data_IF_446625931389
#
_entry.id   IF_446625931389
#
_cell.length_a   1.000
_cell.length_b   1.000
_cell.length_c   1.000
_cell.angle_alpha   90.00
_cell.angle_beta   90.00
_cell.angle_gamma   90.00
#
_symmetry.space_group_name_H-M   'P 1'
#
loop_
_entity.id
_entity.type
_entity.pdbx_description
1 polymer ?
#
# COMPACT_ATOMS: atom_id res chain seq x y z
N UNK A 1 -1.13 -12.66 7.97
CA UNK A 1 -3.48 -12.65 8.28
C UNK A 1 -3.70 -11.59 8.65
N UNK A 2 -5.04 -11.20 8.56
CA UNK A 2 -6.03 -10.82 9.17
C UNK A 2 -7.70 -11.00 9.18
N UNK A 3 -8.16 -11.30 9.98
CA UNK A 3 -9.77 -11.68 9.80
C UNK A 3 -10.61 -10.59 10.21
N UNK A 4 -11.91 -10.14 9.65
CA UNK A 4 -13.17 -9.80 10.56
C UNK A 4 -14.17 -10.41 9.74
N UNK A 5 -15.12 -11.03 10.38
CA UNK A 5 -16.45 -11.93 10.37
C UNK A 5 -15.90 -13.18 9.33
N UNK A 6 -16.67 -12.87 7.98
CA UNK A 6 -16.87 -13.77 6.86
C UNK A 6 -15.39 -13.48 6.02
N UNK A 7 -14.34 -12.43 6.19
CA UNK A 7 -13.28 -11.84 4.85
C UNK A 7 -12.33 -12.29 5.71
N UNK A 8 -11.44 -13.20 5.58
CA UNK A 8 -9.86 -13.06 5.66
C UNK A 8 -8.95 -12.44 4.64
N UNK A 9 -8.24 -11.78 5.29
CA UNK A 9 -6.71 -10.54 4.30
C UNK A 9 -5.60 -11.65 4.44
N UNK A 10 -5.20 -11.67 3.19
CA UNK A 10 -4.05 -12.21 3.17
C UNK A 10 -2.85 -11.13 2.15
N UNK A 11 -1.57 -11.09 3.19
CA UNK A 11 -0.60 -10.54 2.82
C UNK A 11 0.82 -10.85 2.67
N UNK A 12 1.36 -10.66 1.47
CA UNK A 12 2.82 -10.83 1.28
C UNK A 12 3.59 -9.50 0.58
N UNK A 13 4.75 -9.67 1.38
CA UNK A 13 5.28 -8.43 0.17
C UNK A 13 5.41 -8.79 -1.43
N UNK A 14 5.74 -9.95 -1.90
CA UNK A 14 5.68 -10.18 -3.32
C UNK A 14 4.50 -10.57 -4.42
N UNK A 15 3.52 -10.54 -3.19
CA UNK A 15 2.12 -9.93 -3.91
C UNK A 15 0.93 -9.59 -3.49
N UNK A 16 -0.14 -9.11 -4.25
CA UNK A 16 -0.95 -8.22 -3.80
C UNK A 16 -1.68 -8.61 -3.14
N UNK A 17 -2.07 -7.76 -1.94
CA UNK A 17 -3.24 -8.44 -1.07
C UNK A 17 -4.39 -9.37 -1.84
N UNK A 18 -4.53 -10.29 -0.89
CA UNK A 18 -5.76 -10.89 -1.17
C UNK A 18 -6.75 -10.45 -0.44
N UNK A 19 -7.96 -11.42 -0.43
CA UNK A 19 -9.63 -11.52 0.41
C UNK A 19 -9.51 -13.40 0.34
N UNK A 20 -9.96 -13.88 1.14
CA UNK A 20 -10.96 -15.06 0.87
C UNK A 20 -12.17 -14.62 1.56
N UNK A 21 -13.14 -14.54 1.34
CA UNK A 21 -14.30 -14.42 1.32
C UNK A 21 -15.70 -15.60 1.40
N UNK A 22 -15.76 -16.06 2.57
CA UNK A 22 -16.79 -16.83 2.94
C UNK A 22 -18.48 -16.03 2.79
N UNK A 23 -18.66 -16.85 1.57
CA UNK A 23 -20.12 -16.45 0.64
C UNK A 23 -21.63 -17.31 1.64
N UNK A 24 -20.96 -18.58 1.63
CA UNK A 24 -22.29 -19.79 2.29
C UNK A 24 -21.01 -20.98 3.02
N UNK A 25 -21.78 -21.42 3.42
CA UNK A 25 -20.86 -22.31 4.29
C UNK A 25 -19.82 -23.51 3.22
N UNK A 26 -20.70 -23.82 1.86
CA UNK A 26 -20.06 -24.01 0.90
C UNK A 26 -19.56 -23.54 -0.38
N UNK A 27 -19.42 -22.32 -0.17
CA UNK A 27 -19.28 -21.46 -1.19
C UNK A 27 -17.58 -20.32 -0.64
N UNK A 28 -16.87 -20.12 -1.40
CA UNK A 28 -15.60 -19.31 -0.79
C UNK A 28 -15.21 -18.17 -2.04
N UNK A 29 -15.13 -17.13 -2.08
CA UNK A 29 -14.47 -15.96 -3.17
C UNK A 29 -12.71 -16.26 -2.67
N UNK A 30 -11.76 -16.07 -3.33
CA UNK A 30 -10.85 -15.91 -3.53
C UNK A 30 -10.02 -14.64 -4.72
N UNK A 31 -9.97 -13.62 -3.99
CA UNK A 31 -9.75 -12.78 -5.42
C UNK A 31 -8.48 -12.03 -4.93
N UNK A 32 -8.41 -10.87 -5.79
CA UNK A 32 -7.23 -9.90 -5.29
C UNK A 32 -7.96 -8.89 -4.27
N UNK A 33 -7.63 -7.81 -3.55
CA UNK A 33 -8.40 -6.96 -2.59
C UNK A 33 -8.55 -5.95 -3.17
N UNK A 34 -9.54 -5.60 -3.13
CA UNK A 34 -10.30 -4.02 -4.45
C UNK A 34 -9.96 -2.80 -3.08
N UNK A 35 -8.83 -2.67 -3.48
CA UNK A 35 -8.14 -1.30 -3.02
C UNK A 35 -8.29 -0.55 -4.46
N UNK A 36 -9.16 1.00 -3.86
CA UNK A 36 -9.70 2.02 -4.37
C UNK A 36 -8.54 2.73 -4.61
N UNK A 37 -8.04 3.20 -3.63
CA UNK A 37 -6.97 4.31 -3.73
C UNK A 37 -5.92 3.72 -2.85
N UNK A 38 -4.74 3.62 -3.32
CA UNK A 38 -2.84 3.53 -3.36
C UNK A 38 -1.95 4.69 -2.80
N UNK A 39 -2.10 4.90 -1.45
CA UNK A 39 -0.88 5.40 -1.90
C UNK A 39 0.15 5.60 -2.81
N UNK A 40 0.87 7.03 -3.02
CA UNK A 40 1.63 7.43 -4.49
C UNK A 40 3.27 8.04 -3.44
N UNK A 41 3.81 7.71 -4.66
CA UNK A 41 5.15 7.98 -4.62
C UNK A 41 5.11 9.21 -5.23
N UNK A 42 5.90 10.53 -5.32
CA UNK A 42 6.40 11.15 -5.69
C UNK A 42 7.79 10.94 -6.10
N UNK A 43 7.80 10.73 -7.31
CA UNK A 43 9.44 10.35 -7.69
C UNK A 43 10.33 11.33 -8.71
N UNK A 44 9.44 11.64 -9.86
CA UNK A 44 9.74 12.61 -10.86
C UNK A 44 8.81 13.61 -11.08
N UNK A 45 8.00 14.01 -10.24
CA UNK A 45 6.94 14.91 -10.80
C UNK A 45 7.48 15.97 -12.10
N UNK A 46 6.47 16.34 -13.30
CA UNK A 46 6.78 16.68 -13.87
C UNK A 46 5.00 17.33 -14.08
N UNK A 47 5.23 18.80 -14.50
CA UNK A 47 3.96 19.97 -14.42
C UNK A 47 3.71 19.89 -16.08
N UNK A 48 2.87 19.32 -16.65
CA UNK A 48 2.40 19.55 -18.19
C UNK A 48 1.33 20.54 -18.18
N UNK A 49 1.11 21.85 -18.97
CA UNK A 49 0.46 22.55 -19.74
C UNK A 49 -0.22 22.21 -20.56
N UNK A 50 -1.44 21.53 -20.59
CA UNK A 50 -2.19 20.99 -21.24
C UNK A 50 -2.99 22.37 -22.25
N UNK A 51 -3.05 21.95 -23.61
CA UNK A 51 -3.63 23.35 -24.39
C UNK A 51 -4.75 23.47 -24.57
N UNK A 52 -5.80 22.39 -23.66
CA UNK A 52 -7.36 22.05 -23.97
C UNK A 52 -7.63 22.47 -22.32
N UNK A 53 -8.79 22.98 -22.51
CA UNK A 53 -9.54 22.92 -21.22
C UNK A 53 -10.42 22.19 -20.58
N UNK A 54 -10.04 22.29 -19.74
CA UNK A 54 -11.08 20.91 -18.37
C UNK A 54 -12.52 21.16 -17.73
N UNK A 55 -13.70 20.66 -17.59
CA UNK A 55 -14.90 20.89 -17.04
C UNK A 55 -15.00 20.17 -15.88
N UNK A 56 -15.07 19.83 -14.60
CA UNK A 56 -15.62 18.80 -13.44
C UNK A 56 -16.84 18.63 -13.35
N UNK A 57 -17.47 17.51 -13.81
CA UNK A 57 -18.70 18.03 -13.15
C UNK A 57 -19.31 17.79 -11.31
N UNK A 58 -18.70 17.94 -10.51
CA UNK A 58 -18.71 18.08 -9.57
C UNK A 58 -17.40 18.89 -8.66
N UNK A 59 -18.05 19.62 -7.43
CA UNK A 59 -16.38 19.74 -6.86
C UNK A 59 -15.17 19.24 -5.49
N UNK A 60 -16.34 18.21 -5.41
CA UNK A 60 -15.80 17.28 -4.44
C UNK A 60 -16.09 15.77 -4.74
N UNK A 61 -15.60 14.69 -3.97
CA UNK A 61 -15.72 13.59 -4.07
C UNK A 61 -14.96 12.81 -5.36
N UNK A 62 -15.91 11.62 -5.64
CA UNK A 62 -15.66 11.13 -6.89
C UNK A 62 -16.78 11.82 -8.11
N UNK A 63 -15.62 12.18 -8.98
CA UNK A 63 -15.67 13.30 -9.96
C UNK A 63 -15.28 12.41 -11.60
N UNK A 64 -16.16 13.04 -12.77
CA UNK A 64 -15.95 13.15 -13.83
C UNK A 64 -15.49 14.64 -13.95
N UNK A 65 -14.33 14.50 -15.10
CA UNK A 65 -13.42 15.46 -15.69
C UNK A 65 -13.58 15.53 -17.11
N UNK A 66 -14.11 16.43 -18.21
CA UNK A 66 -13.95 16.42 -19.37
C UNK A 66 -13.03 17.18 -20.67
N UNK A 67 -12.52 16.82 -20.83
CA UNK A 67 -11.61 17.71 -21.82
C UNK A 67 -12.53 18.61 -23.38
N UNK A 68 -12.00 19.37 -23.06
CA UNK A 68 -12.87 20.44 -24.58
C UNK A 68 -12.53 20.29 -25.50
N UNK A 69 -11.46 19.54 -25.74
CA UNK A 69 -10.97 19.06 -26.99
C UNK A 69 -11.15 17.81 -27.00
N UNK A 70 -11.71 17.26 -28.62
CA UNK A 70 -11.55 15.85 -28.79
C UNK A 70 -10.34 15.14 -29.37
N UNK A 71 -10.41 14.59 -29.89
CA UNK A 71 -8.99 13.50 -30.55
C UNK A 71 -8.90 14.56 -31.76
N UNK A 72 -7.19 14.82 -31.85
CA UNK A 72 -7.08 16.24 -32.62
C UNK A 72 -6.56 15.52 -33.87
N UNK A 73 -5.76 14.27 -34.07
CA UNK A 73 -5.17 13.62 -34.90
C UNK A 73 -5.52 12.18 -34.85
N UNK A 74 -6.08 11.64 -36.18
CA UNK A 74 -6.59 10.29 -35.98
C UNK A 74 -5.80 9.24 -37.50
N UNK A 75 -5.27 8.21 -37.50
CA UNK A 75 -5.02 7.18 -38.23
C UNK A 75 -3.87 7.97 -39.07
N UNK A 76 -3.04 8.89 -38.39
CA UNK A 76 -1.42 9.46 -38.95
C UNK A 76 -0.52 8.65 -39.33
N UNK A 77 0.32 8.96 -40.40
CA UNK A 77 1.41 7.92 -40.39
C UNK A 77 2.51 8.70 -39.98
N UNK A 78 3.53 8.48 -38.59
CA UNK A 78 4.27 9.56 -38.43
C UNK A 78 5.55 9.22 -39.37
N UNK A 79 6.33 10.61 -39.82
CA UNK A 79 7.29 10.69 -40.64
C UNK A 79 8.80 9.89 -40.35
N UNK A 80 9.03 9.32 -38.74
CA UNK A 80 10.09 8.59 -37.89
C UNK A 80 9.55 8.42 -36.64
N UNK A 81 10.18 7.84 -35.96
CA UNK A 81 10.11 7.41 -34.50
C UNK A 81 11.06 6.50 -33.75
N UNK A 82 11.41 6.94 -32.67
CA UNK A 82 12.70 6.33 -31.90
C UNK A 82 13.04 6.71 -30.40
N UNK A 83 13.36 5.74 -29.68
CA UNK A 83 13.09 6.42 -28.11
C UNK A 83 11.94 6.96 -27.50
N UNK A 84 12.09 8.09 -26.93
CA UNK A 84 11.45 8.83 -26.77
C UNK A 84 11.04 9.90 -27.62
N UNK A 85 11.38 9.80 -29.03
CA UNK A 85 11.07 11.02 -30.05
C UNK A 85 10.31 10.33 -31.17
N UNK A 86 9.06 11.17 -31.42
CA UNK A 86 8.62 11.43 -32.88
C UNK A 86 8.40 12.23 -33.70
N UNK A 87 8.46 12.06 -34.65
CA UNK A 87 8.07 13.33 -36.27
C UNK A 87 6.82 12.74 -36.25
N UNK A 88 5.86 13.85 -35.99
CA UNK A 88 4.52 13.59 -36.35
C UNK A 88 4.87 13.98 -38.28
N UNK A 89 3.20 13.66 -38.60
CA UNK A 89 3.17 13.91 -40.48
C UNK A 89 3.56 15.11 -40.51
N UNK A 90 3.91 15.36 -41.69
CA UNK A 90 3.86 16.88 -42.21
C UNK A 90 2.67 17.52 -42.10
N UNK A 91 1.54 16.62 -42.39
CA UNK A 91 0.52 16.98 -42.30
C UNK A 91 -0.20 17.48 -41.12
N UNK A 92 0.15 16.96 -40.22
CA UNK A 92 0.03 17.70 -38.93
C UNK A 92 0.35 18.85 -38.36
N UNK A 93 -0.78 19.83 -38.37
CA UNK A 93 -0.80 21.16 -37.81
C UNK A 93 -1.50 21.30 -36.54
N UNK A 94 -0.48 22.38 -35.53
CA UNK A 94 -1.29 23.00 -34.42
C UNK A 94 -1.02 24.05 -34.39
N UNK A 95 -1.82 24.85 -35.15
CA UNK A 95 -2.26 26.11 -35.44
C UNK A 95 -3.09 26.54 -34.48
N UNK A 96 -2.95 28.47 -34.13
CA UNK A 96 -4.00 28.86 -33.32
C UNK A 96 -3.52 28.81 -31.89
N UNK A 97 -2.30 28.30 -31.75
CA UNK A 97 -1.79 28.74 -30.32
C UNK A 97 -2.31 27.52 -29.44
N UNK A 98 -2.73 26.17 -30.49
CA UNK A 98 -2.45 24.91 -29.92
C UNK A 98 -1.50 24.09 -30.04
N UNK A 99 -1.04 23.50 -28.72
CA UNK A 99 0.41 22.73 -28.26
C UNK A 99 -0.32 21.51 -28.58
N UNK A 100 0.12 20.16 -28.52
CA UNK A 100 -0.61 18.76 -27.96
C UNK A 100 0.38 18.01 -27.02
N UNK A 101 1.29 19.28 -26.16
CA UNK A 101 1.99 18.79 -24.99
C UNK A 101 0.85 18.62 -23.99
N UNK A 102 0.85 18.12 -23.48
CA UNK A 102 -0.51 16.88 -22.40
C UNK A 102 -1.20 16.25 -22.82
N UNK A 103 -1.28 16.16 -24.13
CA UNK A 103 -2.13 15.07 -24.57
C UNK A 103 -1.18 13.66 -24.62
N UNK A 104 -2.34 12.97 -25.35
CA UNK A 104 -1.50 11.56 -25.22
C UNK A 104 -1.47 10.93 -26.69
N UNK A 105 -0.47 10.62 -27.06
CA UNK A 105 0.27 10.06 -28.30
C UNK A 105 -0.13 8.40 -28.27
N UNK A 106 -1.19 7.90 -29.26
CA UNK A 106 -1.63 6.31 -28.99
C UNK A 106 -0.39 6.03 -30.40
N UNK A 107 -0.15 4.80 -30.23
CA UNK A 107 -0.35 4.01 -31.97
C UNK A 107 -0.98 2.84 -31.61
N UNK A 108 -1.62 2.89 -33.20
CA UNK A 108 -2.76 2.10 -33.51
C UNK A 108 -2.26 0.64 -34.53
N UNK A 109 -1.81 1.03 -35.51
CA UNK A 109 -1.29 -0.07 -36.27
C UNK A 109 0.41 -0.23 -36.35
N UNK A 110 1.28 -0.72 -36.76
CA UNK A 110 2.73 -1.50 -37.53
C UNK A 110 3.33 -1.41 -36.16
N UNK A 111 4.67 -1.13 -36.25
CA UNK A 111 5.61 -1.04 -34.68
C UNK A 111 5.08 -0.47 -34.01
N UNK A 112 5.43 -0.42 -32.40
CA UNK A 112 4.68 -0.22 -31.82
C UNK A 112 3.32 0.23 -31.47
N UNK A 113 2.63 -0.98 -31.44
CA UNK A 113 0.88 -1.21 -31.79
C UNK A 113 0.41 -1.10 -30.32
N UNK A 114 -0.40 -0.03 -29.83
CA UNK A 114 -0.44 -0.44 -28.14
C UNK A 114 0.28 0.40 -27.37
N UNK A 115 0.96 1.18 -28.19
CA UNK A 115 2.02 1.96 -27.26
C UNK A 115 1.21 3.49 -27.05
N UNK A 116 0.81 3.92 -25.47
CA UNK A 116 0.62 5.18 -25.45
C UNK A 116 1.76 6.21 -24.45
N UNK A 117 1.39 7.18 -24.88
CA UNK A 117 2.68 8.17 -24.35
C UNK A 117 2.29 9.70 -24.04
N UNK A 118 2.54 10.02 -23.25
CA UNK A 118 2.12 11.75 -23.01
C UNK A 118 2.91 12.46 -23.61
N UNK A 119 2.70 13.55 -24.53
CA UNK A 119 3.53 14.37 -24.82
C UNK A 119 3.95 16.00 -24.05
N UNK A 120 5.26 15.29 -23.92
CA UNK A 120 5.99 16.26 -22.57
C UNK A 120 7.02 17.09 -23.49
N UNK A 121 6.67 17.72 -25.06
CA UNK A 121 7.07 18.60 -25.56
C UNK A 121 7.09 18.32 -26.89
N UNK A 122 7.10 19.76 -27.52
CA UNK A 122 6.65 19.85 -28.96
C UNK A 122 6.92 21.04 -29.86
N UNK A 123 7.92 20.49 -31.25
CA UNK A 123 8.57 21.25 -32.18
C UNK A 123 7.99 21.91 -33.32
N UNK A 124 6.88 22.79 -33.19
CA UNK A 124 6.37 22.68 -34.69
C UNK A 124 6.99 22.84 -35.96
N UNK A 125 8.12 23.35 -35.83
CA UNK A 125 9.01 23.38 -37.05
C UNK A 125 8.93 21.87 -37.87
N UNK A 126 9.90 21.47 -36.74
CA UNK A 126 10.05 20.12 -37.18
C UNK A 126 8.76 18.87 -36.77
N UNK A 127 7.94 19.40 -36.57
CA UNK A 127 6.64 18.30 -36.19
C UNK A 127 7.36 17.27 -35.17
N UNK A 128 8.62 17.60 -34.72
CA UNK A 128 8.67 16.81 -33.77
C UNK A 128 8.12 16.67 -31.88
N UNK A 129 7.55 15.30 -31.76
CA UNK A 129 7.21 15.86 -30.44
C UNK A 129 8.20 14.40 -29.49
N UNK A 130 8.31 15.29 -27.93
CA UNK A 130 9.12 13.80 -27.09
C UNK A 130 7.88 13.95 -26.31
N UNK A 131 8.30 12.09 -25.77
CA UNK A 131 6.90 11.43 -25.07
C UNK A 131 7.93 11.46 -23.57
N UNK A 132 7.01 10.90 -22.44
CA UNK A 132 7.13 10.69 -21.46
C UNK A 132 8.11 8.97 -21.06
N UNK A 133 7.47 8.12 -22.24
CA UNK A 133 8.24 6.96 -22.11
C UNK A 133 8.65 6.47 -23.66
N UNK A 134 9.77 5.43 -23.67
CA UNK A 134 10.21 5.16 -24.45
C UNK A 134 9.57 4.54 -25.81
N UNK A 135 9.42 4.39 -26.72
CA UNK A 135 8.53 3.70 -28.04
C UNK A 135 8.97 2.41 -27.73
N UNK A 136 10.19 2.22 -27.35
CA UNK A 136 10.75 0.94 -27.48
C UNK A 136 11.28 -0.29 -28.84
N UNK A 137 10.56 0.59 -29.62
CA UNK A 137 10.99 0.02 -30.94
C UNK A 137 10.92 1.27 -32.09
N UNK A 138 11.33 1.31 -33.18
CA UNK A 138 11.85 2.41 -34.03
C UNK A 138 10.12 2.32 -35.27
N UNK A 139 9.51 3.43 -35.32
CA UNK A 139 8.49 3.33 -36.15
C UNK A 139 9.36 2.94 -37.57
N UNK A 140 7.54 2.73 -38.32
CA UNK A 140 7.96 2.62 -40.26
C UNK A 140 6.88 2.92 -40.93
N UNK A 141 6.76 3.25 -42.22
CA UNK A 141 5.73 3.69 -42.92
C UNK A 141 4.22 2.63 -42.70
N UNK A 142 4.12 1.72 -41.95
CA UNK A 142 3.26 0.89 -41.52
C UNK A 142 2.47 1.69 -40.12
N UNK A 143 3.31 1.96 -39.19
CA UNK A 143 2.73 2.64 -37.84
C UNK A 143 1.97 3.32 -38.48
N UNK A 144 0.78 4.18 -37.07
CA UNK A 144 -0.05 4.72 -36.49
C UNK A 144 -0.08 5.64 -35.91
N UNK A 145 -0.44 6.66 -35.87
CA UNK A 145 -1.06 7.28 -34.66
C UNK A 145 -2.14 7.87 -34.61
N UNK A 146 -3.06 8.60 -33.24
CA UNK A 146 -3.48 9.19 -33.04
C UNK A 146 -3.41 10.00 -32.12
N UNK A 147 -3.76 11.58 -31.43
CA UNK A 147 -3.47 12.18 -30.60
C UNK A 147 -4.78 12.75 -29.89
N UNK A 148 -4.98 12.30 -28.54
CA UNK A 148 -6.27 12.27 -27.61
C UNK A 148 -5.73 13.27 -25.90
N UNK A 149 -6.95 13.73 -25.25
CA UNK A 149 -6.39 14.58 -24.19
C UNK A 149 -6.14 13.17 -23.30
N UNK A 150 -6.58 12.31 -23.02
CA UNK A 150 -6.55 11.20 -22.27
C UNK A 150 -6.16 9.89 -22.54
N UNK A 151 -5.18 9.16 -22.03
CA UNK A 151 -4.27 7.47 -21.85
C UNK A 151 -4.82 6.53 -21.05
N UNK A 152 -4.77 5.92 -21.03
CA UNK A 152 -5.02 4.79 -20.12
C UNK A 152 -3.96 4.80 -19.00
N UNK A 153 -3.11 5.13 -19.29
CA UNK A 153 -1.67 5.13 -17.94
C UNK A 153 -1.55 6.58 -17.50
N UNK A 154 -2.94 6.75 -17.25
CA UNK A 154 -2.69 8.72 -16.87
C UNK A 154 -3.12 7.83 -14.98
N UNK A 155 -3.69 6.87 -14.94
CA UNK A 155 -3.72 6.18 -13.78
C UNK A 155 -3.07 6.45 -12.99
N UNK A 156 -3.35 7.28 -11.52
CA UNK A 156 -2.59 7.96 -10.18
C UNK A 156 -2.27 9.64 -10.39
N UNK A 157 -2.13 9.82 -11.70
CA UNK A 157 -1.50 10.97 -11.86
C UNK A 157 -2.72 12.27 -11.95
N UNK A 158 -2.06 13.51 -11.39
CA UNK A 158 -3.14 14.68 -11.30
C UNK A 158 -3.46 15.66 -11.79
N UNK A 159 -4.57 16.38 -11.48
CA UNK A 159 -5.13 17.59 -12.25
C UNK A 159 -4.96 18.47 -11.01
N UNK A 160 -4.82 19.83 -11.57
CA UNK A 160 -4.47 20.54 -10.58
C UNK A 160 -4.86 22.12 -11.46
N UNK A 161 -5.70 22.87 -10.55
CA UNK A 161 -6.19 24.00 -10.83
C UNK A 161 -5.13 25.12 -10.43
N UNK A 162 -4.67 26.67 -11.12
CA UNK A 162 -3.59 26.89 -10.80
C UNK A 162 -4.04 28.32 -9.64
N UNK A 163 -5.82 27.92 -9.62
CA UNK A 163 -6.16 28.81 -8.69
C UNK A 163 -5.89 28.50 -6.88
N UNK A 164 -5.45 27.42 -6.96
CA UNK A 164 -5.67 26.81 -5.21
C UNK A 164 -6.43 26.34 -4.90
N UNK A 165 -7.38 26.17 -5.57
CA UNK A 165 -8.31 25.10 -5.42
C UNK A 165 -8.70 23.88 -6.61
N UNK A 166 -8.93 22.73 -6.65
CA UNK A 166 -9.15 21.69 -7.23
C UNK A 166 -7.84 21.34 -7.24
N UNK A 167 -7.60 19.92 -6.59
CA UNK A 167 -6.72 19.00 -7.28
C UNK A 167 -7.37 17.92 -6.89
N UNK A 168 -7.24 16.72 -8.01
CA UNK A 168 -7.77 15.59 -8.90
C UNK A 168 -7.22 14.23 -9.02
N UNK A 169 -6.97 13.38 -8.85
CA UNK A 169 -6.10 12.02 -8.84
C UNK A 169 -6.97 11.45 -9.86
N UNK A 170 -6.48 11.04 -11.28
CA UNK A 170 -7.12 10.45 -12.49
C UNK A 170 -7.44 8.81 -12.01
N UNK A 171 -9.01 8.02 -11.37
CA UNK A 171 -8.62 6.57 -10.84
C UNK A 171 -8.95 5.99 -12.09
N UNK A 172 -9.69 6.30 -13.20
CA UNK A 172 -10.03 5.47 -14.52
C UNK A 172 -10.28 6.42 -15.90
N UNK A 173 -9.89 6.16 -16.90
CA UNK A 173 -10.39 6.90 -18.04
C UNK A 173 -11.48 5.99 -18.63
N UNK A 174 -12.83 7.06 -19.18
CA UNK A 174 -14.10 6.74 -19.29
C UNK A 174 -13.86 6.73 -21.06
N UNK A 175 -13.74 7.40 -21.19
CA UNK A 175 -13.16 7.55 -23.06
C UNK A 175 -12.23 8.74 -23.07
N UNK A 176 -11.83 8.77 -24.38
CA UNK A 176 -10.61 9.89 -25.02
C UNK A 176 -10.82 11.48 -24.71
N UNK A 177 -11.76 11.69 -24.08
CA UNK A 177 -11.89 12.60 -23.69
C UNK A 177 -12.50 12.92 -22.20
N UNK A 178 -12.87 11.80 -21.54
CA UNK A 178 -13.39 11.96 -20.19
C UNK A 178 -12.78 10.99 -19.65
N UNK A 179 -12.01 11.43 -18.64
CA UNK A 179 -11.41 10.22 -17.02
C UNK A 179 -12.49 10.42 -16.12
N UNK A 180 -12.63 9.62 -15.19
CA UNK A 180 -13.30 9.61 -13.69
C UNK A 180 -11.93 9.78 -12.90
N UNK A 181 -12.00 10.51 -11.62
CA UNK A 181 -10.92 11.37 -10.58
C UNK A 181 -11.64 11.32 -9.21
N UNK A 182 -11.12 11.35 -8.25
CA UNK A 182 -11.13 11.58 -6.78
C UNK A 182 -10.35 12.93 -6.59
N UNK A 183 -11.24 13.63 -6.02
CA UNK A 183 -11.20 15.10 -5.60
C UNK A 183 -10.56 15.27 -3.99
N UNK A 184 -9.13 15.47 -4.19
CA UNK A 184 -8.12 15.75 -3.44
C UNK A 184 -8.59 17.20 -2.27
N UNK A 185 -8.42 18.21 -3.60
CA UNK A 185 -8.38 19.65 -2.96
C UNK A 185 -10.21 20.03 -3.58
N UNK A 186 -11.00 20.59 -3.05
CA UNK A 186 -11.92 20.75 -4.21
C UNK A 186 -12.00 21.91 -4.86
N UNK A 187 -12.92 21.47 -6.17
CA UNK A 187 -12.90 22.90 -7.03
C UNK A 187 -13.36 23.79 -6.82
N UNK A 188 -13.29 25.60 -6.89
CA UNK A 188 -13.88 26.14 -6.99
C UNK A 188 -15.58 26.19 -7.56
N UNK A 189 -15.66 25.95 -8.30
CA UNK A 189 -17.08 25.25 -9.00
C UNK A 189 -16.73 24.56 -10.09
N UNK A 190 -18.15 24.64 -11.19
CA UNK A 190 -17.95 23.26 -12.02
C UNK A 190 -18.14 23.80 -13.70
N UNK A 191 -17.35 25.35 -13.03
CA UNK A 191 -16.94 25.91 -14.52
C UNK A 191 -15.67 25.58 -15.43
N UNK A 192 -15.85 25.58 -16.51
CA UNK A 192 -14.36 25.23 -17.56
C UNK A 192 -13.48 25.97 -16.77
N UNK A 193 -12.11 25.42 -16.65
CA UNK A 193 -11.05 25.66 -16.11
C UNK A 193 -10.04 25.76 -17.69
N UNK A 194 -9.81 27.06 -18.07
CA UNK A 194 -9.29 27.27 -19.38
C UNK A 194 -7.60 26.74 -19.05
N UNK A 195 -7.15 26.75 -20.64
CA UNK A 195 -6.01 26.22 -20.98
C UNK A 195 -5.06 27.03 -20.15
N UNK A 196 -4.01 26.39 -19.54
CA UNK A 196 -3.09 27.77 -18.81
C UNK A 196 -3.10 28.19 -17.21
N UNK A 197 -4.36 27.74 -17.41
CA UNK A 197 -5.07 27.61 -15.75
C UNK A 197 -5.07 26.27 -14.75
N UNK A 198 -4.27 25.59 -15.58
CA UNK A 198 -4.19 24.20 -14.91
C UNK A 198 -3.28 23.30 -15.02
N UNK A 199 -2.46 22.27 -14.60
CA UNK A 199 -1.46 21.57 -14.93
C UNK A 199 -1.99 19.79 -14.92
N UNK A 200 -1.67 18.92 -15.71
CA UNK A 200 -2.11 17.89 -16.02
C UNK A 200 -0.19 17.31 -15.17
N UNK A 201 -0.51 17.02 -14.15
CA UNK A 201 1.18 16.26 -13.24
C UNK A 201 0.87 15.02 -13.28
N UNK A 202 2.30 14.30 -13.81
CA UNK A 202 2.73 13.23 -14.53
C UNK A 202 4.08 12.71 -13.84
N UNK A 203 4.63 11.63 -13.29
CA UNK A 203 5.21 10.43 -12.44
C UNK A 203 5.43 10.03 -11.28
N UNK A 204 4.11 9.61 -10.77
CA UNK A 204 3.65 9.61 -9.45
C UNK A 204 3.67 7.89 -9.66
N UNK A 205 4.20 7.28 -8.82
CA UNK A 205 3.91 5.95 -8.82
C UNK A 205 3.18 5.24 -7.87
N UNK A 206 2.73 4.33 -7.58
CA UNK A 206 2.09 3.77 -6.26
C UNK A 206 3.61 2.96 -5.30
N UNK A 207 3.09 3.33 -4.20
CA UNK A 207 3.84 2.51 -3.32
C UNK A 207 3.83 0.99 -3.27
N UNK A 208 2.52 0.45 -3.43
CA UNK A 208 2.62 -1.11 -3.81
C UNK A 208 2.53 -1.08 -4.66
N UNK A 209 3.22 -2.21 -5.46
CA UNK A 209 3.55 -2.34 -6.98
C UNK A 209 4.29 -3.59 -6.88
N UNK A 210 4.43 -4.92 -8.17
CA UNK A 210 5.44 -5.94 -8.03
C UNK A 210 6.40 -5.03 -7.92
N UNK A 211 6.80 -3.94 -8.56
CA UNK A 211 8.56 -3.83 -8.19
C UNK A 211 8.79 -3.50 -6.90
N UNK A 212 7.49 -2.55 -6.19
CA UNK A 212 7.75 -1.95 -5.09
C UNK A 212 7.82 -2.71 -3.78
N UNK A 213 7.07 -3.99 -4.09
CA UNK A 213 6.60 -4.96 -3.01
C UNK A 213 5.19 -4.01 -2.34
N UNK A 214 4.75 -4.90 -1.82
CA UNK A 214 3.37 -5.41 -1.28
C UNK A 214 3.00 -5.34 0.65
N UNK A 215 2.62 -4.52 0.82
CA UNK A 215 2.11 -4.61 2.84
C UNK A 215 2.95 -6.66 3.25
N UNK A 216 3.73 -6.25 4.00
CA UNK A 216 4.28 -7.37 4.59
C UNK A 216 3.07 -7.70 6.31
N UNK A 217 2.23 -7.25 6.54
CA UNK A 217 1.06 -6.95 7.46
C UNK A 217 0.17 -6.70 8.00
N UNK A 218 -0.86 -6.84 8.04
CA UNK A 218 -2.00 -6.51 8.48
C UNK A 218 -3.02 -6.86 9.22
N UNK A 219 -3.99 -5.57 10.14
CA UNK A 219 -4.80 -5.77 11.14
C UNK A 219 -5.85 -4.91 10.95
N UNK A 220 -6.94 -5.23 11.63
CA UNK A 220 -8.39 -4.39 11.97
C UNK A 220 -7.89 -3.84 13.32
N UNK A 221 -8.01 -2.50 13.36
CA UNK A 221 -7.95 -1.90 14.60
C UNK A 221 -9.09 -0.36 14.71
N UNK A 222 -9.61 -0.26 15.59
CA UNK A 222 -10.80 0.81 15.71
C UNK A 222 -11.41 1.45 13.95
N UNK A 223 -11.54 0.68 13.20
CA UNK A 223 -12.79 0.80 12.62
C UNK A 223 -11.51 0.84 11.07
N UNK A 224 -10.44 0.74 11.13
CA UNK A 224 -9.30 0.86 10.13
C UNK A 224 -8.98 -0.35 9.65
N UNK A 225 -8.24 -0.51 8.79
CA UNK A 225 -6.89 -1.47 8.35
C UNK A 225 -6.65 -1.19 8.27
N UNK A 226 -5.09 -1.71 9.18
CA UNK A 226 -3.58 -1.32 8.99
C UNK A 226 -2.97 -2.08 7.94
N UNK A 227 -1.79 -1.50 7.29
CA UNK A 227 -1.14 -1.90 6.80
C UNK A 227 0.34 -1.84 7.04
N UNK A 228 1.28 -2.52 7.11
CA UNK A 228 3.05 -2.52 7.65
C UNK A 228 4.12 -2.79 6.56
N UNK A 229 5.03 -2.31 6.49
CA UNK A 229 5.94 -2.53 5.98
C UNK A 229 5.31 -2.87 4.68
N UNK A 230 7.11 -2.25 3.39
CA UNK A 230 6.58 -3.15 2.19
C UNK A 230 8.25 -3.18 1.95
N UNK A 231 8.78 -3.56 0.77
CA UNK A 231 10.05 -3.73 0.48
C UNK A 231 10.80 -2.35 0.23
N UNK A 232 9.67 -1.29 -0.63
CA UNK A 232 10.06 -0.19 -0.88
C UNK A 232 10.13 0.66 0.25
N UNK A 233 9.29 0.29 0.96
CA UNK A 233 9.17 1.29 2.67
C UNK A 233 8.95 0.55 3.62
N UNK A 234 9.98 -0.21 4.18
CA UNK A 234 9.91 -1.26 5.13
C UNK A 234 9.58 -0.34 6.55
N UNK A 235 9.22 0.39 7.12
CA UNK A 235 9.39 1.02 8.28
C UNK A 235 8.41 1.96 7.98
N UNK A 236 7.46 1.99 7.40
CA UNK A 236 5.74 2.34 7.07
C UNK A 236 4.79 2.08 7.67
N UNK A 237 3.48 2.58 7.82
CA UNK A 237 2.80 1.96 8.48
C UNK A 237 1.33 3.16 7.46
N UNK A 238 0.43 2.32 7.18
CA UNK A 238 -0.57 2.77 6.58
C UNK A 238 -1.96 2.16 7.24
N UNK A 239 -3.18 3.20 7.57
CA UNK A 239 -4.04 3.25 7.76
C UNK A 239 -4.96 3.62 7.26
N UNK A 240 -6.28 2.69 6.50
CA UNK A 240 -7.50 2.93 5.83
C UNK A 240 -7.97 4.30 6.27
N UNK A 241 -9.02 4.86 5.36
CA UNK A 241 -10.31 6.12 5.74
C UNK A 241 -10.76 4.77 6.93
N UNK A 242 -11.56 5.58 7.69
CA UNK A 242 -12.22 5.33 8.68
C UNK A 242 -14.15 4.56 8.15
N UNK A 243 -13.89 2.93 8.42
CA UNK A 243 -15.10 2.28 7.52
C UNK A 243 -15.28 2.15 6.17
N UNK A 244 -14.10 2.58 5.65
CA UNK A 244 -13.77 2.57 4.20
C UNK A 244 -12.32 2.01 4.06
N UNK A 245 -12.52 0.61 4.11
CA UNK A 245 -10.89 -0.18 4.38
C UNK A 245 -10.09 -0.52 3.45
N UNK A 246 -10.59 -0.16 2.06
CA UNK A 246 -10.03 -0.38 0.72
C UNK A 246 -9.01 1.03 0.18
N UNK A 247 -9.56 2.14 1.46
CA UNK A 247 -9.38 3.58 0.55
C UNK A 247 -7.88 3.47 1.70
N UNK A 248 -6.61 3.85 1.17
CA UNK A 248 -6.07 4.66 1.55
C UNK A 248 -5.43 6.00 1.00
N UNK A 249 -6.37 6.68 0.43
CA UNK A 249 -6.00 8.19 0.18
C UNK A 249 -5.69 9.04 1.43
N UNK A 250 -4.75 9.73 1.88
CA UNK A 250 -4.34 10.28 2.70
C UNK A 250 -5.28 12.15 2.91
N UNK A 251 -5.92 12.30 1.64
CA UNK A 251 -6.77 13.53 1.48
C UNK A 251 -6.04 14.93 2.01
N UNK A 252 -6.87 15.55 2.86
CA UNK A 252 -6.40 16.89 3.35
C UNK A 252 -6.07 16.57 4.96
N UNK A 253 -6.04 15.37 5.63
CA UNK A 253 -5.57 14.84 6.77
C UNK A 253 -6.96 15.05 7.40
N UNK A 254 -8.42 15.10 7.29
CA UNK A 254 -9.17 15.08 8.15
C UNK A 254 -9.09 13.63 8.83
N UNK A 255 -9.47 13.85 10.28
CA UNK A 255 -9.69 12.74 11.34
C UNK A 255 -10.37 11.32 10.91
N UNK A 256 -11.77 11.06 10.04
CA UNK A 256 -11.98 10.08 9.04
C UNK A 256 -11.00 9.66 7.81
N UNK A 257 -9.53 10.66 7.37
CA UNK A 257 -8.95 9.96 6.06
C UNK A 257 -7.73 9.08 6.97
N UNK A 258 -7.26 8.64 5.69
CA UNK A 258 -6.41 7.34 5.95
C UNK A 258 -4.90 8.08 6.55
N UNK A 259 -4.23 7.30 7.07
CA UNK A 259 -3.11 7.76 8.10
C UNK A 259 -1.75 6.75 7.18
N UNK A 260 -0.56 7.70 6.78
CA UNK A 260 0.52 7.50 6.85
C UNK A 260 1.43 7.70 7.51
N UNK A 261 2.00 6.84 8.02
CA UNK A 261 3.24 7.27 9.24
C UNK A 261 4.29 6.58 9.24
N UNK A 262 5.68 7.12 9.26
CA UNK A 262 6.62 6.29 9.38
C UNK A 262 7.78 6.21 10.16
N UNK A 263 7.99 5.31 10.84
CA UNK A 263 9.05 5.15 11.70
C UNK A 263 10.50 5.84 12.15
N UNK A 264 10.91 6.70 12.02
CA UNK A 264 12.00 7.25 12.66
C UNK A 264 12.57 7.51 13.60
N UNK A 265 13.61 6.30 13.13
CA UNK A 265 14.96 6.00 14.96
C UNK A 265 16.38 5.91 14.10
N UNK A 266 17.34 5.87 14.90
CA UNK A 266 18.54 5.68 14.17
C UNK A 266 18.81 4.22 13.72
N UNK A 267 17.82 3.39 14.08
CA UNK A 267 17.84 2.15 13.78
C UNK A 267 16.84 1.76 12.57
N UNK A 268 17.45 0.80 10.91
CA UNK A 268 16.49 0.41 10.59
C UNK A 268 15.61 -0.70 11.24
N UNK A 269 14.11 -0.12 11.10
CA UNK A 269 12.65 -1.18 11.95
C UNK A 269 12.28 -1.36 10.81
N UNK A 270 12.52 -2.78 10.24
CA UNK A 270 11.59 -3.41 9.41
C UNK A 270 10.28 -3.90 10.34
N UNK A 271 9.11 -3.42 10.06
CA UNK A 271 7.47 -3.84 10.12
C UNK A 271 7.54 -5.30 9.96
N UNK A 272 7.47 -6.27 10.55
CA UNK A 272 6.48 -7.62 10.15
C UNK A 272 5.36 -8.28 10.50
N UNK A 273 4.94 -7.46 11.60
CA UNK A 273 3.82 -7.64 12.48
C UNK A 273 3.02 -6.54 12.84
N UNK A 274 1.74 -6.37 12.52
CA UNK A 274 1.02 -5.36 13.26
C UNK A 274 -0.04 -6.08 13.91
N UNK A 275 -0.35 -5.48 14.78
CA UNK A 275 -1.09 -6.72 16.27
C UNK A 275 -1.94 -5.65 16.81
N UNK A 276 -3.59 -6.42 16.35
CA UNK A 276 -4.47 -5.10 17.33
C UNK A 276 -4.66 -5.86 18.58
N UNK A 277 -3.92 -5.03 19.55
CA UNK A 277 -4.46 -4.86 20.94
C UNK A 277 -5.37 -4.22 21.73
N UNK A 278 -5.29 -4.27 22.74
CA UNK A 278 -5.62 -2.97 23.82
C UNK A 278 -5.31 -1.08 22.50
N UNK A 279 -3.85 -1.48 22.06
CA UNK A 279 -3.47 -0.12 21.76
C UNK A 279 -2.81 -1.29 20.22
N UNK A 280 -2.55 -0.45 19.16
CA UNK A 280 -1.61 -1.03 18.08
C UNK A 280 -0.58 -1.08 18.35
N UNK A 281 -0.14 -2.41 18.22
CA UNK A 281 1.23 -2.58 18.20
C UNK A 281 1.69 -2.93 17.29
N UNK A 282 3.36 -2.55 17.34
CA UNK A 282 3.78 -2.75 15.73
C UNK A 282 5.33 -3.35 16.06
N UNK A 283 5.45 -4.34 15.69
CA UNK A 283 6.42 -5.58 15.82
C UNK A 283 7.39 -5.22 14.46
N UNK A 284 9.03 -5.31 15.21
CA UNK A 284 9.79 -4.75 13.68
C UNK A 284 11.44 -5.40 14.32
N UNK A 285 12.05 -5.91 13.26
CA UNK A 285 13.33 -6.41 13.74
C UNK A 285 14.27 -5.59 14.61
N UNK A 286 14.22 -4.30 14.93
CA UNK A 286 15.17 -3.43 16.00
C UNK A 286 14.45 -2.87 17.25
N UNK A 287 12.74 -3.13 17.39
CA UNK A 287 12.02 -2.93 18.15
C UNK A 287 10.38 -3.34 18.10
N UNK A 288 10.18 -2.87 19.29
CA UNK A 288 8.29 -2.96 19.15
C UNK A 288 8.05 -1.40 19.67
N UNK A 289 6.91 -1.23 18.98
CA UNK A 289 6.26 0.03 18.85
C UNK A 289 4.78 0.01 19.50
N UNK A 290 4.28 0.67 19.95
CA UNK A 290 2.88 1.22 19.91
C UNK A 290 2.42 2.85 19.36
N UNK A 291 1.14 2.30 18.87
CA UNK A 291 0.46 3.26 19.00
C UNK A 291 -0.25 4.11 20.42
N UNK A 292 0.12 5.00 20.83
CA UNK A 292 -0.24 5.53 21.85
C UNK A 292 -1.09 6.97 21.45
N UNK A 293 -2.75 6.42 22.22
CA UNK A 293 -3.68 7.33 22.23
C UNK A 293 -3.19 8.07 23.81
N UNK A 294 -3.87 9.52 23.91
CA UNK A 294 -4.48 10.23 24.61
C UNK A 294 -5.60 9.25 25.33
N UNK A 295 -5.85 9.00 26.07
CA UNK A 295 -7.00 7.96 26.77
C UNK A 295 -8.27 8.14 26.19
N UNK A 296 -9.11 7.37 25.56
CA UNK A 296 -10.30 7.67 24.90
C UNK A 296 -10.30 8.61 23.80
N UNK A 297 -9.57 8.68 23.12
CA UNK A 297 -9.30 9.46 21.75
C UNK A 297 -9.38 8.37 20.60
N UNK A 298 -10.06 8.40 19.77
CA UNK A 298 -9.33 7.75 18.94
C UNK A 298 -8.37 8.28 17.61
N UNK A 299 -7.92 6.92 17.58
CA UNK A 299 -6.29 7.54 16.32
C UNK A 299 -7.14 7.56 14.96
N UNK A 300 -6.66 9.53 14.89
CA UNK A 300 -6.54 9.96 13.70
C UNK A 300 -5.36 10.15 13.14
N UNK A 301 -5.15 10.99 11.49
CA UNK A 301 -4.05 11.27 11.24
C UNK A 301 -3.27 12.33 12.12
N UNK A 302 -4.11 12.98 12.58
CA UNK A 302 -3.22 14.39 13.58
C UNK A 302 -2.80 13.86 15.06
N UNK A 303 -3.40 12.85 15.14
CA UNK A 303 -2.70 12.29 16.29
C UNK A 303 -1.61 10.91 16.60
N UNK A 304 -1.38 10.66 15.80
CA UNK A 304 -1.09 9.35 14.95
C UNK A 304 0.81 9.33 15.88
N UNK A 305 0.78 8.64 16.50
CA UNK A 305 2.08 8.64 17.74
C UNK A 305 2.71 7.30 18.15
N UNK A 306 3.89 7.17 16.72
CA UNK A 306 4.56 5.80 17.20
C UNK A 306 5.34 5.96 18.15
N UNK A 307 5.45 5.40 19.47
CA UNK A 307 6.21 5.46 20.68
C UNK A 307 7.00 3.96 20.41
N UNK A 308 8.36 4.32 20.93
CA UNK A 308 9.11 2.87 21.10
C UNK A 308 9.19 2.46 22.48
N UNK A 309 8.61 0.98 22.73
CA UNK A 309 8.45 0.85 23.98
C UNK A 309 9.92 -0.02 24.40
N UNK A 310 10.23 -0.80 23.55
CA UNK A 310 11.53 -2.10 23.58
C UNK A 310 12.46 -2.22 22.50
N UNK A 311 13.79 -2.25 22.64
CA UNK A 311 14.63 -2.49 21.59
C UNK A 311 15.37 -4.02 21.42
N UNK A 312 14.35 -4.90 21.71
CA UNK A 312 14.67 -6.13 21.52
C UNK A 312 14.70 -6.57 20.36
N UNK A 313 13.57 -6.20 19.51
CA UNK A 313 13.24 -6.61 18.28
C UNK A 313 12.58 -7.96 18.06
N UNK A 314 11.92 -8.71 16.95
CA UNK A 314 11.27 -9.56 16.96
C UNK A 314 11.37 -10.32 15.70
N UNK A 315 11.65 -11.62 15.89
CA UNK A 315 11.73 -12.58 14.61
C UNK A 315 10.68 -12.77 13.60
N UNK A 316 11.70 -12.45 12.38
CA UNK A 316 10.58 -12.43 11.05
C UNK A 316 10.16 -13.72 10.63
N UNK A 317 9.22 -14.18 10.22
CA UNK A 317 8.49 -15.53 9.88
C UNK A 317 7.87 -15.87 10.74
N UNK A 318 7.91 -15.38 12.06
CA UNK A 318 7.56 -16.37 12.95
C UNK A 318 6.14 -15.43 13.57
N UNK A 319 5.26 -16.35 13.68
CA UNK A 319 4.20 -15.86 14.50
C UNK A 319 3.93 -14.80 15.74
N UNK A 320 3.07 -14.26 15.85
CA UNK A 320 2.73 -13.39 17.07
C UNK A 320 1.09 -13.40 17.64
N UNK A 321 1.26 -13.73 19.00
CA UNK A 321 -0.05 -14.39 19.43
C UNK A 321 -0.05 -13.46 20.69
N UNK A 322 -1.55 -13.95 20.82
CA UNK A 322 -1.96 -12.74 22.65
C UNK A 322 -2.41 -13.77 23.64
N UNK A 323 -1.83 -13.82 24.48
CA UNK A 323 -2.30 -14.29 25.51
C UNK A 323 -2.10 -13.68 26.95
N UNK A 324 -3.31 -14.34 27.87
CA UNK A 324 -3.23 -13.38 28.73
C UNK A 324 -3.13 -11.80 29.56
N UNK A 325 -3.48 -11.05 28.42
CA UNK A 325 -3.14 -9.73 28.24
C UNK A 325 -1.71 -9.52 28.19
N UNK A 326 -0.74 -10.39 27.56
CA UNK A 326 0.44 -10.56 26.79
C UNK A 326 0.32 -10.70 25.60
N UNK A 327 1.56 -10.15 24.85
CA UNK A 327 1.41 -10.74 23.23
C UNK A 327 3.02 -11.01 23.12
N UNK A 328 2.97 -12.46 22.76
CA UNK A 328 3.91 -13.41 22.55
C UNK A 328 4.71 -13.36 21.80
N UNK A 329 6.53 -12.95 21.55
CA UNK A 329 7.07 -13.30 20.29
C UNK A 329 8.33 -13.47 20.45
N UNK A 330 8.94 -14.29 19.58
CA UNK A 330 10.32 -14.78 19.44
C UNK A 330 11.26 -13.70 19.57
N UNK A 331 12.63 -13.33 19.99
CA UNK A 331 13.35 -12.31 20.03
C UNK A 331 14.00 -12.31 18.76
N UNK A 332 14.30 -11.65 17.77
CA UNK A 332 14.98 -11.39 16.80
C UNK A 332 16.23 -12.50 16.68
N UNK A 333 17.08 -12.60 17.70
CA UNK A 333 18.17 -14.19 17.41
C UNK A 333 17.47 -15.25 17.09
N UNK A 334 16.06 -15.46 17.80
CA UNK A 334 15.30 -16.81 18.08
C UNK A 334 16.00 -17.51 19.06
N UNK A 335 16.51 -16.89 20.26
CA UNK A 335 16.88 -17.31 21.94
C UNK A 335 15.90 -17.30 22.35
N UNK A 336 14.89 -16.33 22.88
CA UNK A 336 14.12 -16.04 23.66
C UNK A 336 12.55 -15.88 23.51
N UNK A 337 11.97 -16.59 24.36
CA UNK A 337 10.44 -16.02 24.33
C UNK A 337 10.49 -15.23 25.27
N UNK A 338 9.43 -13.66 24.72
CA UNK A 338 9.52 -12.77 25.15
C UNK A 338 7.78 -12.44 25.22
N UNK A 339 7.50 -12.47 26.27
CA UNK A 339 5.87 -11.33 26.61
C UNK A 339 6.00 -10.19 26.71
N UNK A 340 5.69 -9.48 26.02
CA UNK A 340 5.01 -7.72 25.76
C UNK A 340 3.71 -7.76 26.65
N UNK A 341 3.88 -7.06 27.57
CA UNK A 341 3.05 -6.55 28.16
C UNK A 341 2.45 -5.14 28.84
N UNK A 342 1.23 -4.35 28.91
CA UNK A 342 1.37 -3.12 29.76
C UNK A 342 1.15 -3.27 31.24
N UNK A 343 2.05 -2.67 31.46
CA UNK A 343 2.24 -2.41 33.25
C UNK A 343 1.66 -0.82 33.38
N UNK A 344 0.50 -1.06 34.74
CA UNK A 344 -0.16 0.00 34.91
C UNK A 344 0.55 1.10 36.04
N UNK A 345 2.29 0.20 36.62
CA UNK A 345 2.89 0.94 37.06
C UNK A 345 3.29 1.69 36.58
N UNK A 346 4.22 1.62 35.26
CA UNK A 346 5.28 2.14 34.57
C UNK A 346 4.59 3.29 33.31
N UNK A 347 2.77 2.81 33.40
CA UNK A 347 2.09 3.52 32.25
C UNK A 347 2.61 3.41 30.70
N UNK A 348 3.52 1.66 31.14
CA UNK A 348 3.90 1.66 29.77
C UNK A 348 4.46 0.52 29.70
N UNK A 349 4.27 -0.19 28.07
CA UNK A 349 4.81 -1.63 27.85
C UNK A 349 6.02 -1.71 28.03
N UNK A 350 5.94 -3.17 28.97
CA UNK A 350 7.73 -3.73 29.01
C UNK A 350 7.78 -5.08 28.84
N UNK A 351 8.77 -5.50 28.59
CA UNK A 351 9.18 -7.13 27.88
C UNK A 351 9.43 -7.79 28.78
N UNK A 352 9.22 -8.61 29.20
CA UNK A 352 9.73 -9.84 30.04
C UNK A 352 9.88 -11.38 29.24
N UNK A 353 11.53 -11.93 29.45
CA UNK A 353 12.08 -13.20 28.93
C UNK A 353 11.14 -14.17 29.95
N UNK A 354 10.46 -15.15 29.03
CA UNK A 354 9.65 -16.02 29.38
C UNK A 354 10.37 -17.39 29.62
N UNK A 355 11.62 -17.20 28.35
CA UNK A 355 12.11 -19.08 28.25
C UNK A 355 14.42 -18.48 28.92
N UNK A 356 13.79 -17.85 30.34
CA UNK A 356 15.38 -17.56 30.74
C UNK A 356 16.27 -18.73 30.93
N UNK A 357 15.27 -20.06 31.82
CA UNK A 357 16.08 -21.17 31.79
C UNK A 357 16.09 -21.96 31.11
N UNK A 358 15.38 -21.91 30.29
CA UNK A 358 14.99 -23.00 28.89
C UNK A 358 15.97 -22.47 27.32
N UNK A 359 16.43 -21.31 27.39
CA UNK A 359 16.76 -20.92 26.23
C UNK A 359 17.52 -22.19 25.67
N UNK A 360 18.29 -23.01 25.80
CA UNK A 360 18.88 -24.11 24.98
C UNK A 360 17.35 -24.76 24.69
N UNK A 361 16.29 -24.63 24.98
CA UNK A 361 15.16 -25.67 24.28
C UNK A 361 14.68 -24.62 22.68
N UNK A 362 14.60 -23.50 22.49
CA UNK A 362 14.81 -22.49 21.16
C UNK A 362 15.90 -21.91 20.11
N UNK A 363 15.73 -22.92 19.38
CA UNK A 363 16.51 -23.74 18.04
C UNK A 363 16.44 -22.97 16.86
N UNK A 364 16.25 -21.28 17.11
CA UNK A 364 15.95 -20.49 15.96
C UNK A 364 14.66 -21.27 15.21
N UNK A 365 13.39 -20.83 16.28
CA UNK A 365 12.14 -21.33 15.73
C UNK A 365 11.84 -20.49 14.40
N UNK A 366 10.64 -21.20 13.84
CA UNK A 366 10.42 -20.81 12.58
C UNK A 366 9.32 -21.03 12.46
N UNK A 367 7.83 -21.43 13.54
CA UNK A 367 6.51 -21.16 13.61
C UNK A 367 6.34 -21.89 15.12
N UNK A 368 5.37 -20.61 15.94
CA UNK A 368 4.46 -21.22 16.86
C UNK A 368 3.08 -20.33 17.09
N UNK A 369 2.38 -21.49 17.71
CA UNK A 369 0.51 -21.62 18.10
C UNK A 369 0.39 -21.98 19.40
N UNK A 370 -0.90 -21.65 19.98
CA UNK A 370 -1.20 -21.36 20.98
C UNK A 370 -2.24 -22.53 21.23
N UNK A 371 -2.71 -22.99 22.00
CA UNK A 371 -3.36 -23.97 22.60
C UNK A 371 -3.90 -23.02 24.09
N UNK A 372 -5.12 -22.10 24.20
CA UNK A 372 -5.66 -21.96 25.52
C UNK A 372 -6.65 -22.97 26.20
N UNK A 373 -6.32 -22.58 27.67
CA UNK A 373 -6.76 -23.81 28.02
C UNK A 373 -8.21 -23.62 28.32
N UNK A 374 -9.11 -24.54 28.04
CA UNK A 374 -10.49 -24.58 28.08
C UNK A 374 -11.43 -24.77 29.39
N UNK A 375 -10.46 -24.85 30.34
CA UNK A 375 -10.79 -24.88 31.94
C UNK A 375 -9.62 -24.39 32.85
N UNK A 376 -9.96 -23.90 33.78
CA UNK A 376 -9.55 -23.34 34.94
C UNK A 376 -8.38 -24.51 35.49
N UNK A 377 -8.38 -25.89 35.33
CA UNK A 377 -7.69 -27.00 35.74
C UNK A 377 -6.55 -27.10 34.79
N UNK A 378 -6.57 -26.57 33.48
CA UNK A 378 -5.74 -26.77 32.45
C UNK A 378 -4.68 -25.62 32.28
N UNK A 379 -3.37 -25.93 31.81
CA UNK A 379 -2.72 -24.93 31.69
C UNK A 379 -2.86 -24.47 29.85
N UNK A 380 -2.18 -23.30 29.67
CA UNK A 380 -1.78 -22.59 28.03
C UNK A 380 -0.67 -23.70 27.83
N UNK A 381 -1.26 -23.64 26.49
CA UNK A 381 0.49 -24.60 25.99
C UNK A 381 0.69 -23.51 24.59
N UNK A 382 1.69 -23.21 24.47
CA UNK A 382 2.66 -22.73 23.44
C UNK A 382 3.46 -23.81 22.62
N UNK A 383 3.23 -24.14 21.54
CA UNK A 383 3.84 -24.88 20.83
C UNK A 383 4.81 -24.47 20.02
N UNK A 384 6.37 -24.26 19.96
CA UNK A 384 7.01 -23.71 19.10
C UNK A 384 7.98 -24.41 18.07
N UNK A 385 7.44 -24.66 16.87
CA UNK A 385 9.05 -25.60 15.80
C UNK A 385 10.21 -25.09 15.72
N UNK A 386 11.11 -25.82 15.92
CA UNK A 386 12.81 -25.65 15.46
C UNK A 386 12.87 -25.71 14.22
N UNK A 387 13.86 -25.01 13.97
CA UNK A 387 14.86 -25.51 12.81
C UNK A 387 15.52 -26.67 12.35
N UNK A 388 15.47 -27.08 13.83
CA UNK A 388 16.08 -28.77 13.79
C UNK A 388 14.92 -29.84 13.67
N UNK A 389 13.75 -29.66 13.84
CA UNK A 389 12.85 -30.65 13.57
C UNK A 389 12.28 -30.62 15.49
N UNK A 390 12.98 -30.11 15.91
CA UNK A 390 12.27 -30.38 17.53
C UNK A 390 11.30 -29.53 17.69
N UNK A 391 10.26 -29.49 18.80
CA UNK A 391 9.58 -28.61 19.22
C UNK A 391 9.52 -28.54 20.66
N UNK A 392 9.81 -27.21 20.97
CA UNK A 392 9.74 -27.16 22.19
C UNK A 392 8.28 -26.42 22.80
N UNK A 393 7.75 -26.81 23.79
CA UNK A 393 6.11 -26.97 23.80
C UNK A 393 6.42 -26.39 25.81
N UNK A 394 6.00 -24.76 25.89
CA UNK A 394 5.66 -24.25 27.03
C UNK A 394 4.00 -24.89 27.83
N UNK A 395 3.85 -25.04 28.98
CA UNK A 395 2.90 -24.83 29.27
C UNK A 395 2.58 -24.10 30.44
N UNK A 396 1.89 -22.62 30.36
CA UNK A 396 1.88 -21.96 30.87
C UNK A 396 0.82 -21.50 32.04
N UNK A 397 1.07 -20.58 32.68
CA UNK A 397 -0.39 -20.22 33.72
C UNK A 397 0.30 -18.69 34.10
N UNK A 398 0.15 -17.67 33.21
CA UNK A 398 0.57 -16.17 33.24
C UNK A 398 -0.09 -16.03 34.96
N UNK A 399 -1.23 -15.52 35.49
CA UNK A 399 -2.17 -15.52 36.44
C UNK A 399 -0.95 -15.98 37.66
N UNK A 400 -0.02 -16.97 37.67
CA UNK A 400 0.68 -17.33 38.79
C UNK A 400 2.33 -17.37 38.93
N UNK A 401 2.48 -17.11 37.11
CA UNK A 401 4.06 -17.05 37.13
C UNK A 401 4.55 -18.28 36.73
N UNK A 402 3.61 -19.36 36.49
CA UNK A 402 4.17 -20.38 35.81
C UNK A 402 4.73 -20.61 35.02
N UNK A 403 6.16 -20.91 34.41
CA UNK A 403 6.39 -21.19 32.96
C UNK A 403 6.73 -22.70 32.72
N UNK A 404 6.08 -23.93 32.74
CA UNK A 404 7.17 -25.03 32.21
C UNK A 404 7.38 -25.40 30.78
N UNK A 405 8.45 -25.54 30.72
CA UNK A 405 9.17 -25.85 29.25
C UNK A 405 9.69 -27.52 29.55
N UNK A 406 8.95 -28.08 27.95
CA UNK A 406 9.32 -29.33 27.96
C UNK A 406 9.84 -29.22 26.26
N UNK A 407 10.27 -30.27 25.94
CA UNK A 407 10.93 -30.95 24.44
C UNK A 407 10.22 -32.17 23.71
N UNK A 408 9.66 -31.90 23.07
CA UNK A 408 9.31 -33.04 22.04
C UNK A 408 9.91 -33.06 20.57
N UNK A 409 10.07 -34.45 20.42
CA UNK A 409 10.54 -35.01 19.51
C UNK A 409 10.34 -36.39 18.47
N UNK A 410 10.29 -36.45 17.31
CA UNK A 410 9.41 -37.49 16.58
C UNK A 410 10.76 -37.82 16.01
N UNK A 411 10.42 -39.18 15.31
CA UNK A 411 11.53 -39.83 14.39
C UNK A 411 11.45 -39.11 13.11
N UNK A 412 10.47 -38.42 12.85
CA UNK A 412 10.51 -36.97 11.60
C UNK A 412 11.21 -36.36 12.55
N UNK A 413 10.70 -34.78 11.40
CA UNK A 413 10.75 -33.24 11.87
C UNK A 413 9.54 -32.73 11.86
N UNK A 414 9.01 -31.92 13.13
CA UNK A 414 7.99 -30.90 12.99
C UNK A 414 8.47 -29.99 12.21
N UNK A 415 7.69 -29.59 11.07
CA UNK A 415 7.58 -27.94 9.99
C UNK A 415 6.86 -27.32 10.76
N UNK A 416 5.85 -27.11 10.65
CA UNK A 416 5.14 -26.39 11.11
C UNK A 416 3.73 -26.95 12.22
N UNK A 417 2.99 -25.95 12.81
CA UNK A 417 1.95 -25.79 14.10
C UNK A 417 1.04 -25.19 13.55
N UNK A 418 -0.23 -25.57 13.67
CA UNK A 418 -1.72 -24.99 13.84
C UNK A 418 -2.59 -25.68 15.21
N UNK A 419 -2.68 -24.94 15.85
CA UNK A 419 -4.23 -25.51 17.03
C UNK A 419 -5.21 -24.88 16.59
N UNK A 420 -6.08 -25.96 16.57
CA UNK A 420 -7.76 -25.49 16.91
C UNK A 420 -8.18 -25.36 18.20
N UNK A 421 -9.11 -24.82 18.56
CA UNK A 421 -9.96 -24.82 19.96
C UNK A 421 -11.20 -24.67 19.81
#
# INVERSE_FOLDING_TARGET
FTQAVDTLILVHEDLQPKRLVRNTDTSWTFENLPIVHTPKYAYTETQLEPSYSITPNKVSGDIEITASSATTETNKTPDSGSGTTIVLATSTSFTGGTSPVGMCLKLTAGPGNGYEGVIVSYTESTKTATLDASLGVTLDGTSRYEIQPFKDNLLSQFIEAKDGFGRARIISRVSDTVVRAFVEVPFFDTSAITTGNWTLDIGYEDVWSNDRGWPKSAAFHEGRLYFGGSKSRPNTIWGSRVVDFFNFDIGTGLDDESIEATINTNQLNVIHKINAGPDLQIFTTGGEFIVSQLAGDPITPSNFLVKNQSRIGSKIGVPIHDLGGATLFIQRQGKSLIAFQFSDTTSSYGTTPLSVLSSHLLITPVDFDIRRASSTDETDRLFIVNTDGTMAVYSMLISQDIVAPSKFTTDGSFQNVAVEV
#
